data_IF_655465363740
#
_entry.id   IF_655465363740
#
_cell.length_a   1.000
_cell.length_b   1.000
_cell.length_c   1.000
_cell.angle_alpha   90.00
_cell.angle_beta   90.00
_cell.angle_gamma   90.00
#
_symmetry.space_group_name_H-M   'P 1'
#
loop_
_entity.id
_entity.type
_entity.pdbx_description
1 polymer ?
#
# COMPACT_ATOMS: atom_id res chain seq x y z
N UNK A 1 5.27 20.16 -64.99
CA UNK A 1 4.83 20.23 -63.54
C UNK A 1 4.27 18.92 -63.53
N UNK A 2 4.49 17.81 -62.51
CA UNK A 2 3.99 16.67 -62.44
C UNK A 2 3.22 16.45 -61.38
N UNK A 3 1.68 16.07 -60.94
CA UNK A 3 1.28 16.10 -60.05
C UNK A 3 2.02 14.70 -58.82
N UNK A 4 2.76 14.85 -57.69
CA UNK A 4 3.00 13.87 -56.97
C UNK A 4 1.82 13.19 -56.56
N UNK A 5 1.12 11.81 -56.50
CA UNK A 5 0.52 10.90 -56.36
C UNK A 5 0.79 10.62 -54.26
N UNK A 6 -0.47 10.89 -53.85
CA UNK A 6 -0.01 10.44 -52.38
C UNK A 6 -1.15 9.19 -52.31
N UNK A 7 0.10 8.38 -52.66
CA UNK A 7 -0.06 6.92 -52.39
C UNK A 7 -0.69 6.68 -51.15
N UNK A 8 -1.83 7.27 -50.34
CA UNK A 8 -2.29 6.54 -49.26
C UNK A 8 -1.95 4.96 -48.99
N UNK A 9 -0.81 4.86 -47.73
CA UNK A 9 -0.12 3.54 -47.45
C UNK A 9 -1.51 2.77 -46.75
N UNK A 10 -2.21 1.73 -47.05
CA UNK A 10 -3.20 1.31 -46.47
C UNK A 10 -2.61 0.57 -45.49
N UNK A 11 -1.11 0.30 -44.94
CA UNK A 11 -0.10 -0.13 -44.14
C UNK A 11 -0.25 1.04 -43.02
N UNK A 12 -0.97 2.53 -42.57
CA UNK A 12 -1.03 3.44 -42.02
C UNK A 12 -2.33 3.36 -41.28
N UNK A 13 -3.43 2.80 -41.86
CA UNK A 13 -4.27 2.47 -41.11
C UNK A 13 -4.44 0.89 -40.41
N UNK A 14 -4.11 0.14 -40.48
CA UNK A 14 -3.90 -1.05 -39.99
C UNK A 14 -2.82 -0.81 -38.52
N UNK A 15 -1.58 -0.13 -38.74
CA UNK A 15 -0.89 0.17 -37.44
C UNK A 15 -1.95 0.88 -36.78
N UNK A 16 -2.35 1.77 -36.66
CA UNK A 16 -3.69 2.55 -36.02
C UNK A 16 -4.67 1.63 -35.52
N UNK A 17 -5.19 0.56 -36.33
CA UNK A 17 -6.15 0.06 -35.44
C UNK A 17 -5.41 -1.52 -34.96
N UNK A 18 -4.07 -1.75 -34.87
CA UNK A 18 -3.33 -2.37 -34.35
C UNK A 18 -3.31 -1.53 -32.57
N UNK A 19 -2.66 0.03 -32.71
CA UNK A 19 -2.97 0.38 -31.07
C UNK A 19 -4.38 0.93 -30.73
N UNK A 20 -5.29 0.11 -31.16
CA UNK A 20 -6.48 0.31 -30.30
C UNK A 20 -7.30 -0.67 -29.88
N UNK A 21 -5.88 -1.69 -29.29
CA UNK A 21 -6.21 -2.71 -28.50
C UNK A 21 -5.80 -2.28 -26.64
N UNK A 22 -7.13 -2.84 -26.33
CA UNK A 22 -7.19 -3.21 -25.34
C UNK A 22 -7.00 -2.25 -23.95
N UNK A 23 -7.57 -1.04 -23.94
CA UNK A 23 -7.86 -0.26 -22.25
C UNK A 23 -9.45 -1.06 -22.04
N UNK A 24 -9.07 -2.43 -21.52
CA UNK A 24 -10.54 -2.78 -20.75
C UNK A 24 -10.52 -2.52 -19.70
N UNK A 25 -11.05 -1.29 -19.31
CA UNK A 25 -11.06 -0.70 -17.85
C UNK A 25 -12.35 -1.60 -17.17
N UNK A 26 -11.15 -2.51 -15.93
CA UNK A 26 -12.23 -3.50 -15.48
C UNK A 26 -13.65 -2.97 -15.02
N UNK A 27 -14.72 -4.10 -15.55
CA UNK A 27 -15.67 -3.91 -14.46
C UNK A 27 -15.80 -4.10 -12.91
N UNK A 28 -14.82 -3.90 -12.37
CA UNK A 28 -14.19 -3.52 -10.76
C UNK A 28 -13.49 -3.11 -10.44
N UNK A 29 -13.25 -2.07 -9.92
CA UNK A 29 -12.48 -1.37 -9.28
C UNK A 29 -11.36 -2.61 -8.38
N UNK A 30 -10.46 -2.17 -8.12
CA UNK A 30 -9.44 -3.23 -7.24
C UNK A 30 -9.87 -2.89 -6.06
N UNK A 31 -10.85 -3.85 -5.49
CA UNK A 31 -11.37 -3.87 -4.24
C UNK A 31 -10.46 -4.18 -2.92
N UNK A 32 -10.38 -3.37 -2.07
CA UNK A 32 -9.31 -4.40 -1.09
C UNK A 32 -10.05 -5.47 -0.25
N UNK A 33 -9.71 -6.95 -0.16
CA UNK A 33 -10.11 -7.98 0.33
C UNK A 33 -9.41 -8.84 1.36
N UNK A 34 -10.60 -8.28 2.60
CA UNK A 34 -11.44 -8.06 2.92
C UNK A 34 -11.97 -6.88 2.61
N UNK A 35 -13.32 -6.46 2.54
CA UNK A 35 -13.68 -4.91 2.37
C UNK A 35 -13.55 -4.02 3.91
N UNK A 36 -12.92 -2.90 3.60
CA UNK A 36 -13.03 -2.27 4.80
C UNK A 36 -14.18 -2.09 6.06
N UNK A 37 -14.37 -2.37 6.92
CA UNK A 37 -15.16 -2.52 8.28
C UNK A 37 -15.62 -1.05 8.16
N UNK A 38 -17.08 -0.62 8.02
CA UNK A 38 -17.73 0.40 7.90
C UNK A 38 -17.60 1.47 9.76
N UNK A 39 -16.67 0.52 10.50
CA UNK A 39 -16.45 1.74 11.47
C UNK A 39 -14.76 2.08 11.57
N UNK A 40 -14.31 2.06 9.87
CA UNK A 40 -12.97 2.80 9.66
C UNK A 40 -13.25 3.62 9.14
N UNK A 41 -14.95 4.06 8.85
CA UNK A 41 -15.40 5.43 8.69
C UNK A 41 -16.36 6.30 9.74
N UNK A 42 -15.75 7.58 10.29
CA UNK A 42 -16.64 7.89 11.44
C UNK A 42 -16.37 9.31 11.74
N UNK A 43 -17.18 9.95 11.92
CA UNK A 43 -17.25 11.30 12.23
C UNK A 43 -15.98 12.32 13.27
N UNK A 44 -15.91 13.23 13.07
CA UNK A 44 -14.44 14.36 13.83
C UNK A 44 -15.60 14.46 15.46
N UNK A 45 -17.10 14.54 15.12
CA UNK A 45 -17.56 14.94 16.75
C UNK A 45 -17.38 16.59 16.71
N UNK A 46 -17.33 16.95 15.74
CA UNK A 46 -16.69 18.68 15.81
C UNK A 46 -15.38 19.31 16.23
N UNK A 47 -14.66 18.39 16.11
CA UNK A 47 -13.65 18.81 16.83
C UNK A 47 -12.72 19.08 15.15
N UNK A 48 -11.90 20.18 15.68
CA UNK A 48 -10.92 20.90 14.20
C UNK A 48 -10.46 19.60 13.21
N UNK A 49 -9.95 19.57 12.06
CA UNK A 49 -9.56 18.49 11.18
C UNK A 49 -7.75 18.06 11.96
N UNK A 50 -7.46 19.76 11.88
CA UNK A 50 -5.93 19.56 12.39
C UNK A 50 -5.59 18.92 14.16
N UNK A 51 -6.58 19.39 14.93
CA UNK A 51 -6.49 18.46 16.20
C UNK A 51 -6.58 16.96 16.08
N UNK A 52 -7.50 16.91 15.47
CA UNK A 52 -7.55 15.08 15.28
C UNK A 52 -6.46 14.74 14.74
N UNK A 53 -6.20 15.47 13.56
CA UNK A 53 -4.32 14.95 13.40
C UNK A 53 -3.29 14.82 14.09
N UNK A 54 -3.40 15.94 14.83
CA UNK A 54 -2.78 16.09 15.89
C UNK A 54 -2.56 14.59 16.90
N UNK A 55 -3.86 14.11 17.64
CA UNK A 55 -4.16 13.41 18.33
C UNK A 55 -3.66 11.94 17.56
N UNK A 56 -4.09 12.01 16.44
CA UNK A 56 -3.76 10.33 15.54
C UNK A 56 -2.50 10.44 15.44
N UNK A 57 -1.46 11.41 14.90
CA UNK A 57 0.06 11.37 15.55
C UNK A 57 0.65 10.56 16.83
N UNK A 58 -0.20 11.32 17.32
CA UNK A 58 0.11 11.06 19.31
C UNK A 58 -0.54 9.52 19.38
N UNK A 59 -1.14 9.03 19.17
CA UNK A 59 -2.17 7.80 19.18
C UNK A 59 -1.14 6.71 18.52
N UNK A 60 -0.63 6.98 16.92
CA UNK A 60 0.13 6.00 16.34
C UNK A 60 1.56 5.92 16.52
N UNK A 61 2.03 6.82 17.02
CA UNK A 61 3.53 7.14 17.42
C UNK A 61 3.36 6.18 19.29
N UNK A 62 2.33 5.99 20.38
CA UNK A 62 1.83 5.48 21.32
C UNK A 62 1.86 4.05 21.08
N UNK A 63 1.26 3.88 19.31
CA UNK A 63 0.93 2.04 19.33
C UNK A 63 2.43 1.83 18.69
N UNK A 64 3.48 2.12 18.63
CA UNK A 64 5.07 1.80 18.21
C UNK A 64 4.80 1.92 16.84
N UNK A 65 3.83 2.64 15.94
CA UNK A 65 3.84 3.01 14.53
C UNK A 65 5.25 4.06 13.93
N UNK A 66 6.12 3.83 13.28
CA UNK A 66 6.72 5.03 12.49
C UNK A 66 6.03 5.57 11.74
N UNK A 67 6.07 6.86 11.56
CA UNK A 67 5.22 8.13 11.28
C UNK A 67 6.12 7.45 9.46
N UNK A 68 5.07 7.78 8.40
CA UNK A 68 6.40 7.33 6.93
C UNK A 68 6.02 9.02 6.32
N UNK A 69 4.71 9.28 6.59
CA UNK A 69 4.80 10.80 5.90
C UNK A 69 3.28 11.40 6.50
N UNK A 70 3.22 12.61 7.00
CA UNK A 70 2.24 13.66 7.36
C UNK A 70 2.35 14.84 6.47
N UNK A 71 0.85 14.59 5.54
CA UNK A 71 0.68 16.06 4.56
C UNK A 71 -0.39 16.70 5.08
N UNK A 72 -0.71 17.77 5.94
CA UNK A 72 -1.32 18.13 6.61
C UNK A 72 -2.98 19.04 5.74
N UNK A 73 -2.28 19.52 4.43
CA UNK A 73 -2.84 20.16 3.52
C UNK A 73 -3.90 18.66 2.91
N UNK A 74 -3.08 17.90 2.76
CA UNK A 74 -4.70 16.47 2.48
C UNK A 74 -5.24 16.05 3.60
N UNK A 75 -4.63 16.35 4.97
CA UNK A 75 -5.22 16.00 6.12
C UNK A 75 -4.92 14.32 6.24
N UNK A 76 -3.47 13.61 5.68
CA UNK A 76 -3.06 12.67 5.19
C UNK A 76 -1.96 12.28 6.52
N UNK A 77 -2.26 11.11 7.12
CA UNK A 77 -1.04 10.34 7.96
C UNK A 77 -0.72 9.15 7.52
N UNK A 78 0.33 8.69 6.93
CA UNK A 78 0.87 7.54 6.96
C UNK A 78 1.57 7.16 7.65
N UNK A 79 1.83 5.39 8.37
CA UNK A 79 2.83 4.97 9.43
C UNK A 79 2.60 3.46 9.29
N UNK A 80 3.91 2.80 9.37
CA UNK A 80 4.10 1.81 9.60
C UNK A 80 4.65 1.37 10.52
N UNK A 81 4.63 0.11 10.71
CA UNK A 81 5.32 -1.24 11.81
C UNK A 81 5.86 -2.20 11.44
N UNK A 82 6.73 -2.71 11.70
CA UNK A 82 7.66 -3.89 11.32
C UNK A 82 7.38 -4.61 12.73
N UNK A 83 7.19 -6.02 12.38
CA UNK A 83 7.26 -7.16 13.58
C UNK A 83 8.30 -8.31 13.05
N UNK A 84 9.37 -8.69 13.68
CA UNK A 84 9.61 -10.45 12.94
C UNK A 84 8.49 -10.89 13.26
N UNK A 85 8.42 -11.77 12.08
CA UNK A 85 8.18 -13.40 12.73
C UNK A 85 8.43 -14.53 13.34
N UNK A 86 8.35 -14.55 14.34
CA UNK A 86 9.02 -16.08 15.09
C UNK A 86 8.49 -17.27 14.91
N UNK A 87 9.51 -18.10 13.72
CA UNK A 87 8.29 -19.77 13.83
C UNK A 87 7.41 -19.81 12.48
N UNK A 88 7.33 -18.40 11.91
CA UNK A 88 6.83 -18.47 10.70
C UNK A 88 6.58 -19.42 9.54
N UNK A 89 6.49 -20.66 9.24
CA UNK A 89 6.25 -21.62 8.46
C UNK A 89 5.87 -20.78 6.74
N UNK A 90 6.75 -20.83 6.04
CA UNK A 90 6.44 -20.37 4.41
C UNK A 90 6.34 -22.02 4.43
N UNK A 91 4.81 -22.01 3.74
CA UNK A 91 4.42 -23.25 2.97
C UNK A 91 4.76 -23.56 1.65
N UNK A 92 5.37 -22.72 1.27
CA UNK A 92 6.05 -22.78 -0.11
C UNK A 92 7.22 -22.51 0.01
N UNK A 93 7.86 -22.89 1.31
CA UNK A 93 9.31 -23.05 1.10
C UNK A 93 10.15 -24.20 0.82
N UNK A 94 9.12 -25.19 0.37
CA UNK A 94 9.33 -26.88 -0.03
C UNK A 94 9.82 -26.86 -1.36
N UNK A 95 10.18 -25.94 -2.33
CA UNK A 95 10.99 -25.76 -3.57
C UNK A 95 12.15 -25.06 -3.40
N UNK A 96 13.00 -25.52 -2.94
CA UNK A 96 14.92 -25.54 -3.19
C UNK A 96 15.07 -26.75 -4.80
N UNK A 97 14.06 -25.98 -5.61
CA UNK A 97 14.07 -26.64 -6.81
C UNK A 97 14.23 -25.93 -8.14
N UNK A 98 15.66 -26.03 -8.52
CA UNK A 98 16.21 -25.59 -10.28
C UNK A 98 15.86 -24.46 -10.18
N UNK A 99 16.08 -23.42 -9.81
CA UNK A 99 16.17 -22.25 -10.56
C UNK A 99 17.29 -21.80 -10.39
N UNK A 100 18.56 -21.94 -11.16
CA UNK A 100 19.63 -21.73 -11.57
C UNK A 100 19.50 -20.30 -12.61
N UNK A 101 19.60 -19.00 -12.14
CA UNK A 101 19.35 -17.51 -12.58
C UNK A 101 21.17 -17.57 -13.88
N UNK A 102 21.17 -18.63 -14.62
CA UNK A 102 22.26 -18.26 -15.86
C UNK A 102 22.37 -17.26 -16.68
N UNK A 103 21.02 -17.03 -16.91
CA UNK A 103 21.05 -16.20 -18.04
C UNK A 103 20.74 -14.70 -17.86
N UNK A 104 21.37 -13.71 -17.64
CA UNK A 104 20.81 -12.36 -18.16
C UNK A 104 20.52 -12.11 -19.23
N UNK A 105 19.45 -11.35 -19.38
CA UNK A 105 18.94 -10.56 -20.67
C UNK A 105 17.26 -10.99 -20.75
N UNK A 106 17.00 -9.49 -20.75
CA UNK A 106 15.65 -8.87 -21.48
C UNK A 106 14.39 -9.64 -21.40
N UNK A 107 13.31 -8.86 -20.61
CA UNK A 107 11.74 -8.51 -20.12
C UNK A 107 10.92 -10.03 -20.94
N UNK A 108 9.90 -9.98 -20.10
CA UNK A 108 8.70 -9.08 -19.81
C UNK A 108 7.89 -9.33 -18.92
N UNK A 109 7.67 -8.42 -17.75
CA UNK A 109 6.82 -9.19 -16.11
C UNK A 109 6.85 -8.03 -15.96
N UNK A 110 5.62 -6.90 -15.95
CA UNK A 110 5.05 -6.23 -14.97
C UNK A 110 4.93 -6.51 -13.73
N UNK A 111 5.69 -6.16 -12.50
CA UNK A 111 5.51 -5.77 -11.30
C UNK A 111 6.08 -4.23 -10.88
N UNK A 112 5.40 -3.48 -10.59
CA UNK A 112 5.35 -2.19 -10.39
C UNK A 112 5.64 -2.13 -8.63
N UNK A 113 6.73 -2.60 -8.02
CA UNK A 113 7.32 -1.97 -6.68
C UNK A 113 7.92 -0.65 -7.01
N UNK A 114 7.48 0.36 -7.17
CA UNK A 114 7.79 1.55 -6.46
C UNK A 114 8.14 1.03 -4.93
N UNK A 115 9.43 0.81 -4.62
CA UNK A 115 9.74 0.82 -2.89
C UNK A 115 11.43 1.64 -3.13
N UNK A 116 10.96 2.72 -2.65
CA UNK A 116 12.55 3.59 -2.31
C UNK A 116 12.68 3.04 -0.76
N UNK A 117 13.58 2.21 -0.89
CA UNK A 117 14.19 1.61 0.14
C UNK A 117 15.33 1.72 0.25
N UNK A 118 16.75 2.23 0.63
CA UNK A 118 17.99 1.99 0.68
C UNK A 118 17.91 1.06 2.04
N UNK A 119 18.16 -0.12 1.63
CA UNK A 119 18.74 -1.52 2.47
C UNK A 119 19.69 -2.22 2.09
N UNK A 120 20.66 -2.21 1.88
CA UNK A 120 22.19 -2.91 2.43
C UNK A 120 21.57 -4.35 2.79
N UNK A 121 21.44 -5.69 2.39
CA UNK A 121 21.68 -6.66 2.99
C UNK A 121 21.04 -7.88 2.29
N UNK A 122 21.60 -8.46 1.50
CA UNK A 122 21.72 -10.16 1.57
C UNK A 122 22.51 -11.04 2.50
N UNK A 123 21.57 -10.88 3.32
CA UNK A 123 21.92 -11.42 4.56
C UNK A 123 21.04 -12.90 4.88
N UNK A 124 22.22 -13.94 4.88
CA UNK A 124 21.79 -15.40 5.14
C UNK A 124 21.21 -15.34 6.61
N UNK A 125 20.09 -15.48 6.43
CA UNK A 125 19.31 -15.58 8.08
C UNK A 125 18.60 -14.26 8.23
N UNK A 126 18.11 -13.78 7.13
CA UNK A 126 17.17 -12.85 7.09
C UNK A 126 15.64 -12.89 7.73
N UNK A 127 14.67 -13.00 8.83
CA UNK A 127 13.97 -13.41 9.15
C UNK A 127 12.34 -12.98 8.65
N UNK A 128 11.41 -13.87 8.62
CA UNK A 128 10.32 -12.97 7.80
C UNK A 128 9.75 -12.24 8.75
N UNK A 129 9.27 -11.18 7.90
CA UNK A 129 8.52 -9.81 8.71
C UNK A 129 7.60 -9.49 8.57
N UNK A 130 6.83 -9.01 8.74
CA UNK A 130 5.27 -8.46 8.78
C UNK A 130 5.11 -7.34 8.80
N UNK A 131 4.88 -6.27 7.83
CA UNK A 131 4.93 -4.77 8.07
C UNK A 131 4.10 -4.59 7.81
N UNK A 132 2.72 -3.81 9.10
CA UNK A 132 1.94 -3.43 8.94
C UNK A 132 1.63 -1.62 8.82
N UNK A 133 1.08 -1.83 8.17
CA UNK A 133 0.60 0.02 7.08
C UNK A 133 -0.52 0.31 7.32
N UNK A 134 -0.84 1.61 8.62
CA UNK A 134 -1.93 2.35 8.75
C UNK A 134 -2.08 3.85 7.88
N UNK A 135 -2.92 4.10 7.39
CA UNK A 135 -3.57 5.32 6.66
C UNK A 135 -4.70 5.82 7.08
N UNK A 136 -4.42 7.61 7.78
CA UNK A 136 -5.51 7.90 8.31
C UNK A 136 -5.77 9.02 7.94
N UNK A 137 -6.80 9.14 6.78
CA UNK A 137 -7.60 10.65 6.48
C UNK A 137 -8.61 11.05 7.03
N UNK A 138 -8.09 12.25 7.38
CA UNK A 138 -9.34 13.38 8.03
C UNK A 138 -9.85 14.08 6.78
N UNK A 139 -10.92 14.48 6.35
CA UNK A 139 -11.33 15.09 5.79
C UNK A 139 -13.11 15.20 5.15
N UNK A 140 -13.48 16.65 5.27
CA UNK A 140 -14.92 16.89 5.49
C UNK A 140 -15.16 16.45 6.88
N UNK A 141 -14.76 16.66 7.90
CA UNK A 141 -15.19 16.27 9.40
C UNK A 141 -15.88 14.83 9.82
N UNK A 142 -14.94 14.18 8.63
CA UNK A 142 -14.66 12.61 8.93
C UNK A 142 -13.06 12.56 8.95
N UNK A 143 -13.29 10.94 9.71
CA UNK A 143 -11.67 10.10 9.76
C UNK A 143 -11.85 8.83 9.31
N UNK A 144 -11.46 8.67 7.94
CA UNK A 144 -10.94 7.42 6.93
C UNK A 144 -9.41 6.81 7.59
N UNK A 145 -9.66 5.54 7.97
CA UNK A 145 -8.67 4.82 8.64
C UNK A 145 -8.66 3.51 7.44
N UNK A 146 -7.72 3.47 6.90
CA UNK A 146 -6.92 2.26 6.34
C UNK A 146 -6.25 1.72 7.09
N UNK A 147 -6.00 0.07 6.97
CA UNK A 147 -4.90 -0.70 7.66
C UNK A 147 -4.53 -1.97 6.52
N UNK A 148 -3.49 -2.26 6.12
CA UNK A 148 -3.07 -2.93 5.34
C UNK A 148 -1.67 -3.82 5.85
N UNK A 149 -1.78 -5.27 6.01
CA UNK A 149 -0.95 -6.36 6.62
C UNK A 149 -0.03 -6.93 5.36
N UNK A 150 0.90 -6.38 5.46
CA UNK A 150 2.16 -7.12 4.38
C UNK A 150 3.02 -8.37 4.96
N UNK A 151 3.28 -9.42 4.53
CA UNK A 151 4.21 -10.54 5.08
C UNK A 151 5.16 -10.60 3.83
N UNK A 152 6.72 -10.45 4.27
CA UNK A 152 7.66 -10.73 3.34
C UNK A 152 8.20 -11.79 4.34
N UNK A 153 8.83 -12.97 3.06
CA UNK A 153 9.65 -14.30 3.64
C UNK A 153 11.21 -13.68 4.34
N UNK A 154 12.13 -14.32 4.03
CA UNK A 154 13.54 -14.61 4.28
C UNK A 154 14.27 -13.99 3.01
N UNK A 155 13.49 -13.38 2.03
CA UNK A 155 14.40 -13.20 0.83
C UNK A 155 13.71 -12.21 0.51
N UNK A 156 13.00 -11.69 1.03
CA UNK A 156 11.76 -9.83 1.43
C UNK A 156 11.25 -9.99 0.07
N UNK A 157 11.16 -11.15 -0.30
CA UNK A 157 9.08 -11.16 -1.10
C UNK A 157 8.70 -11.25 -0.81
N UNK A 158 7.45 -10.41 -1.11
CA UNK A 158 6.06 -10.09 -0.73
C UNK A 158 5.48 -11.94 -0.97
N UNK A 159 4.80 -12.15 0.33
CA UNK A 159 4.01 -13.82 0.15
C UNK A 159 2.26 -13.59 0.25
N UNK A 160 2.02 -12.29 1.48
CA UNK A 160 0.67 -12.05 1.99
C UNK A 160 0.79 -10.37 1.70
N UNK A 161 -0.34 -10.08 1.08
CA UNK A 161 -0.99 -8.76 1.18
C UNK A 161 -1.99 -8.87 1.56
N UNK A 162 -2.97 -8.52 2.69
CA UNK A 162 -4.43 -8.34 2.38
C UNK A 162 -5.00 -7.03 3.59
N UNK A 163 -6.01 -6.71 3.10
CA UNK A 163 -6.83 -5.43 4.48
C UNK A 163 -6.84 -6.14 5.19
N UNK A 164 -6.72 -5.21 6.61
CA UNK A 164 -6.61 -5.03 7.71
C UNK A 164 -7.32 -4.35 8.57
N UNK A 165 -8.06 -3.26 7.60
CA UNK A 165 -9.14 -2.55 8.13
C UNK A 165 -10.25 -3.27 8.48
N UNK A 166 -10.25 -3.88 9.71
CA UNK A 166 -11.22 -4.40 10.47
C UNK A 166 -12.13 -3.55 11.93
N UNK A 167 -13.34 -4.47 11.94
CA UNK A 167 -14.00 -3.55 12.75
C UNK A 167 -12.95 -3.22 14.63
N UNK A 168 -12.02 -4.15 14.78
CA UNK A 168 -11.72 -4.18 16.18
C UNK A 168 -11.00 -3.15 15.87
N UNK A 169 -10.07 -2.92 15.30
CA UNK A 169 -8.50 -1.82 15.01
C UNK A 169 -9.48 -0.52 15.07
N UNK A 170 -10.74 -0.81 13.72
CA UNK A 170 -11.10 0.80 13.97
C UNK A 170 -11.95 1.20 15.18
N UNK A 171 -12.47 0.56 15.34
CA UNK A 171 -13.27 0.88 17.00
C UNK A 171 -12.45 1.07 18.15
N UNK A 172 -11.16 0.69 17.82
CA UNK A 172 -10.32 1.07 19.23
C UNK A 172 -9.45 2.09 19.02
N UNK A 173 -9.44 2.62 17.42
CA UNK A 173 -9.04 3.46 17.10
C UNK A 173 -9.67 4.63 17.24
N UNK A 174 -11.04 4.69 16.92
CA UNK A 174 -11.95 5.78 17.24
C UNK A 174 -11.78 5.87 18.66
N UNK A 175 -12.08 5.05 19.47
CA UNK A 175 -12.00 5.26 21.25
C UNK A 175 -10.93 6.01 21.69
N UNK A 176 -9.48 5.35 21.36
CA UNK A 176 -8.98 6.00 21.79
C UNK A 176 -8.29 7.54 21.31
N UNK A 177 -8.76 8.12 20.20
CA UNK A 177 -8.19 9.13 19.79
C UNK A 177 -9.11 10.42 20.52
N UNK A 178 -10.03 10.51 21.43
CA UNK A 178 -10.15 11.40 22.17
C UNK A 178 -9.61 11.64 23.35
N UNK A 179 -8.69 10.45 23.95
CA UNK A 179 -7.65 9.96 25.19
C UNK A 179 -6.90 10.95 24.94
N UNK A 180 -6.21 11.53 23.64
CA UNK A 180 -4.49 12.38 23.33
C UNK A 180 -4.94 13.67 23.29
N UNK A 181 -6.20 14.13 23.64
CA UNK A 181 -6.62 16.02 24.11
C UNK A 181 -6.07 15.83 25.35
N UNK A 182 -6.17 15.54 26.58
CA UNK A 182 -5.87 15.52 27.47
C UNK A 182 -3.89 15.51 28.27
N UNK A 183 -3.64 16.92 27.44
CA UNK A 183 -2.00 17.23 27.70
C UNK A 183 -1.20 15.78 28.23
N UNK A 184 -0.33 15.49 27.13
CA UNK A 184 0.84 14.79 27.34
C UNK A 184 1.98 15.78 28.50
N UNK A 185 1.64 15.87 29.53
CA UNK A 185 2.28 16.76 30.82
C UNK A 185 2.62 15.80 31.82
N UNK A 186 3.23 14.76 31.63
CA UNK A 186 4.50 14.33 32.58
C UNK A 186 6.04 14.32 31.77
#
# INVERSE_FOLDING_TARGET
MKPRQIKSRPMMLVLLLALAGCQTTPDRLPRAEPAPAPSCYFPTQGVAGEEVLRQSVALLEQWEFELDNTDTALGLISASKERELIGYYDPYDGDYGSGVRVFGGLGLGHRSSIGLGLGFGGGIGQRPVESERVSVLVQNDHVRVSRDIRRFDHLRDLRESRSASDDDFCRRFQSALPAFDTGSRL
#
